data_IF_830672742146
#
_entry.id   IF_830672742146
#
_cell.length_a   1.000
_cell.length_b   1.000
_cell.length_c   1.000
_cell.angle_alpha   90.00
_cell.angle_beta   90.00
_cell.angle_gamma   90.00
#
_symmetry.space_group_name_H-M   'P 1'
#
loop_
_entity.id
_entity.type
_entity.pdbx_description
1 polymer ?
#
# COMPACT_ATOMS: atom_id res chain seq x y z
N UNK A 1 14.07 41.67 -28.72
CA UNK A 1 13.88 40.95 -27.21
C UNK A 1 14.81 39.55 -27.19
N UNK A 2 15.68 40.12 -26.03
CA UNK A 2 17.06 38.70 -26.19
C UNK A 2 16.50 37.10 -25.76
N UNK A 3 16.73 36.85 -27.13
CA UNK A 3 16.43 35.49 -27.09
C UNK A 3 17.17 34.22 -25.71
N UNK A 4 18.22 34.69 -25.26
CA UNK A 4 18.93 34.42 -24.34
C UNK A 4 18.19 34.69 -22.66
N UNK A 5 17.24 35.55 -23.05
CA UNK A 5 16.13 35.49 -21.62
C UNK A 5 14.78 34.89 -21.80
N UNK A 6 14.45 34.56 -22.87
CA UNK A 6 14.01 33.67 -22.83
C UNK A 6 14.34 31.70 -22.73
N UNK A 7 15.41 31.55 -22.87
CA UNK A 7 15.96 30.18 -22.85
C UNK A 7 15.95 30.21 -21.39
N UNK A 8 16.75 31.66 -20.67
CA UNK A 8 16.95 30.93 -19.44
C UNK A 8 15.35 30.84 -18.41
N UNK A 9 14.44 31.50 -18.55
CA UNK A 9 13.06 31.30 -18.12
C UNK A 9 12.63 29.43 -18.62
N UNK A 10 13.26 29.23 -19.37
CA UNK A 10 12.43 27.60 -19.80
C UNK A 10 13.38 26.65 -19.26
N UNK A 11 14.31 27.12 -17.97
CA UNK A 11 15.36 26.21 -17.52
C UNK A 11 14.53 25.76 -16.27
N UNK A 12 14.09 27.32 -15.64
CA UNK A 12 13.56 26.53 -14.03
C UNK A 12 12.00 26.55 -14.51
N UNK A 13 11.38 25.07 -13.77
CA UNK A 13 10.48 24.72 -13.19
C UNK A 13 10.13 23.73 -14.47
N UNK A 14 10.59 22.53 -14.49
CA UNK A 14 10.12 21.12 -14.31
C UNK A 14 10.56 20.06 -13.27
N UNK A 15 10.34 20.77 -12.17
CA UNK A 15 9.91 19.58 -10.89
C UNK A 15 8.81 18.33 -11.44
N UNK A 16 9.71 17.44 -11.86
CA UNK A 16 8.34 16.78 -12.12
C UNK A 16 8.39 16.26 -10.77
N UNK A 17 7.26 16.02 -10.17
CA UNK A 17 6.62 15.34 -9.04
C UNK A 17 6.42 14.30 -9.33
N UNK A 18 7.94 13.21 -9.30
CA UNK A 18 8.06 11.69 -9.45
C UNK A 18 6.89 11.51 -7.82
N UNK A 19 6.16 10.23 -8.47
CA UNK A 19 4.99 9.43 -7.93
C UNK A 19 6.13 8.78 -7.05
N UNK A 20 5.94 9.57 -5.35
CA UNK A 20 6.99 8.80 -4.31
C UNK A 20 6.04 7.66 -4.31
N UNK A 21 6.47 6.65 -4.63
CA UNK A 21 6.44 5.09 -4.73
C UNK A 21 7.01 4.87 -3.30
N UNK A 22 5.35 4.77 -2.35
CA UNK A 22 5.77 4.76 -0.60
C UNK A 22 6.34 3.38 -0.53
N UNK A 23 7.35 3.40 -0.15
CA UNK A 23 8.22 2.25 0.08
C UNK A 23 7.95 1.50 1.74
N UNK A 24 6.68 2.42 2.42
CA UNK A 24 6.97 2.00 3.65
C UNK A 24 6.78 0.54 4.22
N UNK A 25 6.30 0.12 3.49
CA UNK A 25 5.71 -1.47 3.81
C UNK A 25 6.19 -2.44 2.65
N UNK A 26 7.66 -2.07 1.79
CA UNK A 26 7.81 -3.17 0.69
C UNK A 26 8.59 -4.43 0.96
N UNK A 27 9.49 -4.34 2.56
CA UNK A 27 10.07 -5.59 2.92
C UNK A 27 9.00 -6.78 3.33
N UNK A 28 7.82 -6.00 4.12
CA UNK A 28 6.91 -6.75 4.80
C UNK A 28 5.96 -7.31 3.37
N UNK A 29 5.58 -6.41 2.26
CA UNK A 29 5.16 -6.88 1.05
C UNK A 29 5.78 -8.21 0.52
N UNK A 30 7.22 -8.13 0.43
CA UNK A 30 7.95 -8.97 -0.02
C UNK A 30 8.02 -10.62 0.64
N UNK A 31 8.16 -9.99 1.75
CA UNK A 31 7.93 -11.37 2.81
C UNK A 31 6.83 -12.34 2.88
N UNK A 32 5.45 -11.36 2.95
CA UNK A 32 4.21 -11.77 3.23
C UNK A 32 3.80 -12.46 1.68
N UNK A 33 4.23 -12.04 0.68
CA UNK A 33 3.72 -12.56 -0.80
C UNK A 33 4.94 -14.12 -0.88
N UNK A 34 6.10 -14.20 -0.16
CA UNK A 34 6.83 -15.18 0.19
C UNK A 34 6.25 -15.93 0.87
N UNK A 35 5.58 -15.74 1.93
CA UNK A 35 5.47 -16.85 2.95
C UNK A 35 3.78 -17.31 2.20
N UNK A 36 2.82 -16.96 1.88
CA UNK A 36 1.88 -17.31 1.24
C UNK A 36 1.85 -17.53 -0.11
N UNK A 37 3.26 -17.97 -1.03
CA UNK A 37 3.29 -18.19 -2.28
C UNK A 37 2.80 -17.41 -3.20
N UNK A 38 2.41 -16.10 -3.44
CA UNK A 38 2.02 -15.62 -3.89
C UNK A 38 3.33 -14.69 -5.50
N UNK A 39 1.89 -14.68 -6.40
CA UNK A 39 2.71 -14.24 -7.59
C UNK A 39 1.50 -13.63 -8.30
N UNK A 40 1.38 -12.49 -8.91
CA UNK A 40 1.33 -11.68 -9.37
C UNK A 40 1.75 -11.02 -10.93
N UNK A 41 1.08 -10.60 -12.03
CA UNK A 41 1.52 -10.07 -12.85
C UNK A 41 1.61 -8.52 -12.26
N UNK A 42 2.22 -7.97 -13.68
CA UNK A 42 2.92 -6.26 -13.03
C UNK A 42 1.58 -5.41 -12.98
N UNK A 43 0.45 -6.15 -14.02
CA UNK A 43 -1.07 -4.72 -13.34
C UNK A 43 -1.63 -5.80 -12.32
N UNK A 44 -1.63 -6.60 -11.89
CA UNK A 44 -2.81 -7.55 -10.60
C UNK A 44 -1.19 -6.69 -9.27
N UNK A 45 0.00 -6.73 -9.54
CA UNK A 45 0.20 -6.64 -8.28
C UNK A 45 -0.01 -5.27 -7.53
N UNK A 46 0.26 -4.20 -8.58
CA UNK A 46 -0.47 -2.98 -8.00
C UNK A 46 -1.23 -3.10 -6.95
N UNK A 47 -2.50 -3.10 -7.28
CA UNK A 47 -3.44 -3.30 -7.27
C UNK A 47 -3.49 -4.06 -5.95
N UNK A 48 -3.24 -5.20 -6.00
CA UNK A 48 -2.83 -6.09 -5.03
C UNK A 48 -2.16 -5.62 -3.55
N UNK A 49 -0.95 -5.07 -3.61
CA UNK A 49 -0.01 -4.27 -3.13
C UNK A 49 -1.46 -3.51 -2.16
N UNK A 50 -1.48 -2.58 -3.33
CA UNK A 50 -2.74 -1.13 -2.32
C UNK A 50 -3.85 -2.11 -1.48
N UNK A 51 -4.24 -3.01 -2.06
CA UNK A 51 -5.42 -3.61 -0.47
C UNK A 51 -4.40 -4.22 0.16
N UNK A 52 -3.45 -4.79 0.35
CA UNK A 52 -2.73 -5.23 1.48
C UNK A 52 -2.39 -4.06 2.42
N UNK A 53 -1.66 -2.93 1.98
CA UNK A 53 -1.04 -1.86 2.38
C UNK A 53 -2.46 -1.14 3.47
N UNK A 54 -3.57 -1.14 2.88
CA UNK A 54 -4.79 -0.78 3.32
C UNK A 54 -5.22 -1.64 4.48
N UNK A 55 -4.77 -3.02 4.36
CA UNK A 55 -5.52 -4.08 5.32
C UNK A 55 -3.69 -3.62 6.43
N UNK A 56 -2.99 -3.93 6.04
CA UNK A 56 -1.80 -3.45 6.78
C UNK A 56 -1.93 -2.47 7.70
N UNK A 57 -1.83 -1.13 7.64
CA UNK A 57 -2.75 0.16 8.82
C UNK A 57 -3.70 -0.21 8.98
N UNK A 58 -4.70 -0.96 8.99
CA UNK A 58 -5.78 -0.69 9.79
C UNK A 58 -5.62 -2.08 10.89
N UNK A 59 -4.65 -3.12 10.34
CA UNK A 59 -3.86 -3.97 11.35
C UNK A 59 -3.34 -3.39 12.57
N UNK A 60 -2.15 -2.26 12.25
CA UNK A 60 -2.05 -1.42 13.22
C UNK A 60 -2.41 -0.29 13.86
N UNK A 61 -3.50 0.24 13.19
CA UNK A 61 -4.45 1.04 13.60
C UNK A 61 -5.04 0.27 14.77
N UNK A 62 -5.49 -0.75 14.60
CA UNK A 62 -6.54 -1.35 15.48
C UNK A 62 -5.84 -2.03 16.39
N UNK A 63 -3.93 -2.31 16.12
CA UNK A 63 -3.67 -3.19 17.59
C UNK A 63 -2.92 -1.92 18.34
N UNK A 64 -2.58 -0.70 17.96
CA UNK A 64 -2.48 0.09 18.43
C UNK A 64 -4.10 0.69 19.88
N UNK A 65 -5.28 0.68 19.35
CA UNK A 65 -6.42 0.65 20.09
C UNK A 65 -6.68 -0.31 20.58
N UNK A 66 -5.86 -1.79 20.60
CA UNK A 66 -6.45 -2.74 21.38
C UNK A 66 -5.32 -2.51 22.44
N UNK A 67 -4.07 -2.06 22.27
CA UNK A 67 -2.94 -2.25 23.32
C UNK A 67 -3.23 -0.29 24.43
N UNK A 68 -3.90 0.24 23.74
CA UNK A 68 -5.16 1.36 24.60
C UNK A 68 -6.64 0.56 25.52
N UNK A 69 -6.25 -0.46 25.41
CA UNK A 69 -7.86 -1.17 26.03
C UNK A 69 -8.95 -0.49 25.33
N UNK A 70 -9.11 -0.75 24.40
CA UNK A 70 -10.60 0.01 23.27
C UNK A 70 -10.90 -1.27 22.44
N UNK A 71 -10.29 -1.85 21.99
CA UNK A 71 -10.68 -3.56 21.67
C UNK A 71 -10.07 -4.93 22.90
N UNK A 72 -10.98 -5.84 22.70
CA UNK A 72 -10.97 -7.04 23.27
C UNK A 72 -9.96 -7.81 22.52
N UNK A 73 -9.58 -8.05 21.48
CA UNK A 73 -8.62 -8.33 20.58
C UNK A 73 -7.43 -7.69 19.47
N UNK A 74 -6.30 -8.50 19.08
CA UNK A 74 -5.79 -8.20 18.28
C UNK A 74 -5.63 -9.13 17.17
N UNK A 75 -5.06 -8.19 16.05
CA UNK A 75 -5.29 -8.64 14.56
C UNK A 75 -3.74 -8.97 13.74
N UNK A 76 -3.52 -9.76 13.16
CA UNK A 76 -2.22 -9.99 12.67
C UNK A 76 -2.65 -9.91 11.01
N UNK A 77 -1.77 -10.09 10.53
CA UNK A 77 -1.65 -9.88 8.91
C UNK A 77 -1.46 -11.58 8.18
N UNK A 78 -2.67 -11.89 7.69
CA UNK A 78 -2.68 -13.16 7.35
C UNK A 78 -3.16 -13.29 5.57
N UNK A 79 -3.00 -14.84 5.11
CA UNK A 79 -3.13 -15.18 3.79
C UNK A 79 -4.29 -14.18 3.05
N UNK A 80 -5.05 -13.56 3.75
CA UNK A 80 -6.15 -12.81 2.99
C UNK A 80 -5.80 -11.37 2.98
N UNK A 81 -4.65 -11.05 3.23
CA UNK A 81 -4.08 -9.37 3.23
C UNK A 81 -4.84 -8.83 2.14
N UNK A 82 -4.51 -9.54 0.76
CA UNK A 82 -4.62 -8.78 -0.45
C UNK A 82 -5.92 -9.10 -0.78
N UNK A 83 -6.94 -9.33 -0.11
CA UNK A 83 -8.60 -9.67 -0.35
C UNK A 83 -9.05 -8.12 -0.24
N UNK A 84 -10.21 -7.73 -0.39
CA UNK A 84 -11.17 -6.97 0.19
C UNK A 84 -12.25 -7.21 1.05
N UNK A 85 -12.54 -6.46 1.94
CA UNK A 85 -13.57 -7.02 3.25
C UNK A 85 -14.84 -7.88 2.48
N UNK A 86 -15.47 -7.00 1.18
CA UNK A 86 -16.66 -7.53 0.75
C UNK A 86 -16.34 -9.00 0.36
N UNK A 87 -15.35 -9.34 -0.14
CA UNK A 87 -15.28 -10.97 -0.43
C UNK A 87 -14.64 -11.71 0.38
N UNK A 88 -14.73 -11.01 1.76
CA UNK A 88 -14.52 -12.53 2.33
C UNK A 88 -15.48 -12.65 3.27
N UNK A 89 -16.73 -11.84 3.62
CA UNK A 89 -18.38 -12.03 4.18
C UNK A 89 -18.63 -13.09 3.50
N UNK A 90 -18.65 -13.31 1.95
CA UNK A 90 -18.76 -14.54 0.98
C UNK A 90 -18.97 -16.04 1.77
N UNK A 91 -17.28 -15.81 1.90
CA UNK A 91 -16.66 -17.14 2.53
C UNK A 91 -17.17 -17.58 3.92
N UNK A 92 -17.66 -16.76 4.79
CA UNK A 92 -17.82 -17.48 6.36
C UNK A 92 -19.20 -17.86 6.42
N UNK A 93 -20.19 -18.22 5.28
CA UNK A 93 -21.21 -18.57 5.40
C UNK A 93 -21.68 -19.89 4.54
N UNK A 94 -20.51 -20.25 4.09
CA UNK A 94 -20.35 -22.00 3.15
C UNK A 94 -20.00 -22.93 4.08
#
# INVERSE_FOLDING_TARGET
MNLLLLLAVLCLGTALATPKFDQTFSAEWHQWKSTHRRLYGTNEEEWRRAIWEKNMRMIQLHNGEYSNGQHGFSMEMNAFGDMVREAFSGTADA
#
